data_IF_916220372705
#
_entry.id   IF_916220372705
#
_cell.length_a   1.000
_cell.length_b   1.000
_cell.length_c   1.000
_cell.angle_alpha   90.00
_cell.angle_beta   90.00
_cell.angle_gamma   90.00
#
_symmetry.space_group_name_H-M   'P 1'
#
loop_
_entity.id
_entity.type
_entity.pdbx_description
1 polymer ?
#
# COMPACT_ATOMS: atom_id res chain seq x y z
N UNK A 1 18.86 -22.35 -37.28
CA UNK A 1 17.27 -22.21 -37.81
C UNK A 1 17.23 -21.29 -38.73
N UNK A 2 16.59 -21.54 -39.96
CA UNK A 2 16.65 -20.68 -41.02
C UNK A 2 15.74 -19.36 -41.20
N UNK A 3 15.73 -18.48 -41.44
CA UNK A 3 15.11 -17.26 -41.37
C UNK A 3 13.78 -17.34 -42.23
N UNK A 4 12.36 -17.84 -42.07
CA UNK A 4 11.33 -17.52 -42.87
C UNK A 4 11.25 -16.16 -43.30
N UNK A 5 11.42 -16.12 -44.37
CA UNK A 5 10.90 -15.18 -45.56
C UNK A 5 9.80 -15.55 -46.02
N UNK A 6 8.90 -14.66 -45.75
CA UNK A 6 7.24 -14.79 -45.97
C UNK A 6 7.19 -13.63 -46.93
N UNK A 7 6.67 -13.90 -47.97
CA UNK A 7 5.86 -13.48 -49.68
C UNK A 7 4.24 -13.05 -48.81
N UNK A 8 4.32 -11.72 -48.87
CA UNK A 8 2.55 -11.38 -48.72
C UNK A 8 1.29 -11.44 -49.65
N UNK A 9 0.53 -12.10 -49.51
CA UNK A 9 -0.73 -12.26 -50.09
C UNK A 9 -1.58 -11.88 -49.07
N UNK A 10 -2.93 -11.18 -49.86
CA UNK A 10 -4.01 -10.77 -48.73
C UNK A 10 -4.66 -12.11 -47.86
N UNK A 11 -4.66 -12.26 -47.89
CA UNK A 11 -5.33 -14.64 -47.48
C UNK A 11 -4.30 -14.54 -46.28
N UNK A 12 -2.96 -14.17 -46.21
CA UNK A 12 -1.77 -15.10 -45.30
C UNK A 12 -1.85 -13.65 -43.98
N UNK A 13 -1.98 -13.11 -43.66
CA UNK A 13 -2.03 -11.66 -42.64
C UNK A 13 -3.77 -12.11 -41.55
N UNK A 14 -4.31 -12.53 -41.95
CA UNK A 14 -5.52 -13.14 -41.09
C UNK A 14 -4.67 -14.44 -40.42
N UNK A 15 -3.96 -15.31 -41.37
CA UNK A 15 -3.49 -16.48 -40.28
C UNK A 15 -2.41 -15.93 -39.46
N UNK A 16 -1.87 -15.09 -39.83
CA UNK A 16 -0.31 -14.75 -39.17
C UNK A 16 -0.99 -13.60 -37.83
N UNK A 17 -2.34 -13.20 -38.26
CA UNK A 17 -2.60 -12.82 -36.64
C UNK A 17 -3.43 -13.67 -35.80
N UNK A 18 -3.59 -14.60 -36.37
CA UNK A 18 -4.55 -15.66 -35.37
C UNK A 18 -3.11 -16.62 -34.85
N UNK A 19 -2.48 -17.09 -35.55
CA UNK A 19 -1.09 -17.44 -35.11
C UNK A 19 -0.23 -16.73 -33.84
N UNK A 20 -0.32 -15.33 -34.21
CA UNK A 20 0.16 -14.48 -33.13
C UNK A 20 -0.07 -14.47 -31.64
N UNK A 21 -1.57 -14.27 -32.35
CA UNK A 21 -2.79 -14.15 -30.96
C UNK A 21 -2.38 -15.40 -30.03
N UNK A 22 -2.43 -16.40 -30.61
CA UNK A 22 -2.43 -17.94 -29.89
C UNK A 22 -1.20 -18.27 -29.39
N UNK A 23 0.42 -17.53 -29.95
CA UNK A 23 1.18 -17.74 -29.48
C UNK A 23 1.73 -16.96 -28.57
N UNK A 24 0.97 -15.97 -28.66
CA UNK A 24 0.95 -14.75 -27.53
C UNK A 24 0.55 -15.25 -25.90
N UNK A 25 -0.96 -15.39 -26.30
CA UNK A 25 -1.79 -16.36 -25.42
C UNK A 25 -1.15 -17.23 -24.76
N UNK A 26 -0.84 -18.30 -25.18
CA UNK A 26 -0.14 -19.72 -24.78
C UNK A 26 1.37 -19.64 -24.32
N UNK A 27 1.88 -18.29 -24.40
CA UNK A 27 3.22 -17.74 -23.45
C UNK A 27 3.45 -17.16 -22.42
N UNK A 28 2.23 -16.48 -22.61
CA UNK A 28 1.73 -15.56 -21.10
C UNK A 28 1.74 -16.75 -20.11
N UNK A 29 1.49 -17.62 -20.40
CA UNK A 29 1.80 -18.93 -19.24
C UNK A 29 3.13 -19.26 -18.64
N UNK A 30 3.85 -19.24 -19.71
CA UNK A 30 5.60 -20.08 -19.57
C UNK A 30 6.34 -19.14 -19.11
N UNK A 31 6.65 -18.61 -18.35
CA UNK A 31 7.94 -18.37 -17.58
C UNK A 31 9.25 -17.15 -18.16
N UNK A 32 9.08 -16.44 -17.12
CA UNK A 32 10.35 -15.11 -17.57
C UNK A 32 11.46 -15.01 -18.16
N UNK A 33 11.77 -15.79 -18.52
CA UNK A 33 13.21 -15.92 -19.82
C UNK A 33 12.71 -16.02 -21.03
N UNK A 34 11.74 -15.71 -21.37
CA UNK A 34 11.57 -16.11 -22.84
C UNK A 34 11.14 -14.62 -23.28
N UNK A 35 10.54 -13.71 -22.59
CA UNK A 35 10.27 -12.73 -22.77
C UNK A 35 11.42 -11.24 -23.40
N UNK A 36 12.26 -11.63 -22.81
CA UNK A 36 13.36 -10.68 -23.24
C UNK A 36 14.27 -11.28 -24.33
N UNK A 37 14.26 -12.05 -24.77
CA UNK A 37 14.64 -12.74 -25.75
C UNK A 37 13.53 -12.07 -27.20
N UNK A 38 12.43 -12.00 -26.93
CA UNK A 38 11.31 -11.32 -27.69
C UNK A 38 11.26 -10.16 -27.75
N UNK A 39 11.57 -8.99 -26.64
CA UNK A 39 12.23 -7.93 -26.59
C UNK A 39 13.21 -7.24 -27.46
N UNK A 40 14.22 -8.04 -27.15
CA UNK A 40 15.62 -7.78 -27.94
C UNK A 40 15.27 -7.84 -29.80
N UNK A 41 14.49 -9.39 -30.37
CA UNK A 41 13.77 -9.60 -31.82
C UNK A 41 12.93 -8.49 -31.81
N UNK A 42 12.41 -8.02 -31.32
CA UNK A 42 11.05 -6.99 -31.61
C UNK A 42 12.19 -5.49 -31.90
N UNK A 43 13.13 -5.12 -30.90
CA UNK A 43 14.04 -3.62 -30.71
C UNK A 43 14.92 -3.78 -32.22
N UNK A 44 15.25 -5.14 -32.46
CA UNK A 44 16.03 -5.19 -33.70
C UNK A 44 15.20 -4.72 -35.20
N UNK A 45 13.99 -5.62 -35.17
CA UNK A 45 12.75 -5.18 -36.25
C UNK A 45 12.47 -3.67 -36.51
N UNK A 46 12.34 -3.27 -35.39
CA UNK A 46 11.93 -1.36 -35.21
C UNK A 46 13.12 -0.95 -35.37
N UNK A 47 14.44 -0.81 -34.97
CA UNK A 47 15.54 -0.53 -35.24
C UNK A 47 15.81 0.44 -36.47
N UNK A 48 15.18 -0.17 -37.58
CA UNK A 48 15.33 0.74 -39.03
C UNK A 48 14.45 1.75 -39.40
N UNK A 49 15.09 2.66 -39.10
CA UNK A 49 14.18 4.24 -39.27
C UNK A 49 13.64 4.32 -40.56
N UNK A 50 13.35 3.99 -41.79
CA UNK A 50 12.94 4.15 -42.76
C UNK A 50 11.89 3.16 -43.02
N UNK A 51 11.14 2.38 -42.62
CA UNK A 51 9.58 1.67 -42.77
C UNK A 51 8.59 2.49 -41.87
N UNK A 52 8.72 2.95 -40.98
CA UNK A 52 7.73 3.77 -40.00
C UNK A 52 6.59 4.33 -40.76
N UNK A 53 6.70 5.51 -41.64
CA UNK A 53 5.88 6.02 -42.35
C UNK A 53 4.68 5.37 -43.80
N UNK A 54 5.13 4.38 -44.15
CA UNK A 54 4.29 3.03 -45.05
C UNK A 54 3.56 2.36 -43.96
N UNK A 55 3.48 2.17 -42.63
CA UNK A 55 2.91 1.39 -41.83
C UNK A 55 1.29 2.35 -41.39
N UNK A 56 2.30 3.68 -41.31
CA UNK A 56 0.75 4.62 -40.49
C UNK A 56 -0.81 4.96 -41.62
N UNK A 57 -0.29 4.58 -43.07
CA UNK A 57 -1.09 5.11 -43.74
C UNK A 57 -2.26 4.10 -44.09
N UNK A 58 -2.01 3.10 -43.33
CA UNK A 58 -2.76 1.71 -43.83
C UNK A 58 -3.52 0.81 -41.92
N UNK A 59 -3.36 1.53 -41.15
CA UNK A 59 -4.32 0.80 -40.36
C UNK A 59 -5.54 0.78 -39.73
N UNK A 60 -5.94 -0.09 -40.19
CA UNK A 60 -7.40 -0.55 -39.97
C UNK A 60 -8.16 -0.09 -38.00
N UNK A 61 -9.06 -0.15 -37.89
CA UNK A 61 -9.73 0.58 -36.38
C UNK A 61 -8.88 -0.66 -35.05
N UNK A 62 -8.68 -2.14 -35.90
CA UNK A 62 -8.39 -2.74 -35.13
C UNK A 62 -6.98 -2.95 -34.60
N UNK A 63 -6.16 -2.59 -35.73
CA UNK A 63 -4.70 -2.12 -34.99
C UNK A 63 -4.15 -1.07 -34.27
N UNK A 64 -5.11 -0.25 -34.42
CA UNK A 64 -4.73 1.33 -33.53
C UNK A 64 -4.79 0.93 -32.21
N UNK A 65 -5.89 0.02 -31.82
CA UNK A 65 -6.60 -0.96 -30.47
C UNK A 65 -5.24 -1.28 -30.04
N UNK A 66 -4.86 -2.47 -31.16
CA UNK A 66 -3.86 -3.04 -30.41
C UNK A 66 -2.36 -2.57 -30.50
N UNK A 67 -2.09 -1.35 -31.17
CA UNK A 67 -0.55 -0.73 -30.95
C UNK A 67 -0.94 0.01 -29.92
N UNK A 68 -2.07 0.86 -29.61
CA UNK A 68 -2.02 1.49 -28.04
C UNK A 68 -2.05 0.75 -26.78
N UNK A 69 -2.53 -1.09 -26.79
CA UNK A 69 -2.43 -1.67 -26.24
C UNK A 69 -0.88 -1.92 -25.74
N UNK A 70 -0.24 -2.77 -26.55
CA UNK A 70 1.28 -2.49 -26.55
C UNK A 70 2.02 -1.38 -26.17
N UNK A 71 1.29 -0.44 -26.44
CA UNK A 71 2.43 1.08 -25.95
C UNK A 71 2.13 1.06 -24.33
N UNK A 72 1.16 0.99 -24.10
CA UNK A 72 0.49 0.70 -22.79
C UNK A 72 1.31 -0.13 -21.94
N UNK A 73 1.49 -1.39 -22.32
CA UNK A 73 2.19 -2.31 -21.86
C UNK A 73 3.49 -1.88 -21.60
N UNK A 74 4.36 -1.91 -22.78
CA UNK A 74 4.87 -1.42 -22.80
C UNK A 74 6.09 0.01 -21.75
N UNK A 75 4.93 0.99 -21.49
CA UNK A 75 5.27 1.42 -21.02
C UNK A 75 5.09 1.39 -19.47
N UNK A 76 3.98 0.47 -18.90
CA UNK A 76 4.04 -0.04 -17.48
C UNK A 76 5.00 -0.94 -17.10
N UNK A 77 5.74 -1.55 -18.39
CA UNK A 77 6.92 -2.41 -18.26
C UNK A 77 7.76 -1.60 -17.99
N UNK A 78 8.00 -0.77 -18.50
CA UNK A 78 9.63 0.67 -18.22
C UNK A 78 9.12 1.20 -16.80
N UNK A 79 8.19 1.71 -16.59
CA UNK A 79 8.14 1.86 -14.99
C UNK A 79 8.09 1.37 -13.79
N UNK A 80 7.44 0.10 -14.38
CA UNK A 80 7.99 -1.16 -13.52
C UNK A 80 9.12 -1.85 -13.03
N UNK A 81 9.99 -1.54 -14.53
CA UNK A 81 11.58 -1.53 -13.91
C UNK A 81 12.45 -0.45 -14.45
N UNK A 82 12.27 0.61 -14.02
CA UNK A 82 12.40 2.50 -13.71
C UNK A 82 13.81 2.33 -12.08
N UNK A 83 14.83 1.98 -12.11
CA UNK A 83 15.45 2.11 -11.33
C UNK A 83 15.64 3.23 -10.47
N UNK A 84 14.91 4.08 -10.71
CA UNK A 84 14.43 5.38 -10.10
C UNK A 84 13.38 5.59 -9.06
N UNK A 85 12.94 4.18 -9.57
CA UNK A 85 11.68 4.11 -8.40
C UNK A 85 11.88 3.55 -7.15
N UNK A 86 11.56 3.77 -6.19
CA UNK A 86 12.22 3.30 -4.90
C UNK A 86 10.65 3.55 -3.80
N UNK A 87 10.25 2.26 -2.85
CA UNK A 87 9.35 2.24 -1.84
C UNK A 87 9.79 2.40 -0.31
N UNK A 88 9.26 3.19 0.59
CA UNK A 88 9.51 3.14 1.67
C UNK A 88 8.12 2.37 2.63
N UNK A 89 8.68 1.22 3.17
CA UNK A 89 7.48 0.22 4.06
C UNK A 89 7.30 0.80 5.13
N UNK A 90 6.61 1.68 6.28
CA UNK A 90 6.63 2.18 7.40
C UNK A 90 6.20 1.17 8.25
N UNK A 91 6.88 0.07 9.40
CA UNK A 91 6.15 -0.51 9.95
C UNK A 91 6.78 -0.36 11.72
N UNK A 92 6.69 1.05 12.26
CA UNK A 92 6.71 1.37 13.35
C UNK A 92 5.65 1.82 14.35
N UNK A 93 3.75 0.94 14.15
CA UNK A 93 3.16 0.87 14.72
C UNK A 93 3.28 -0.24 15.38
N UNK A 94 2.48 -0.16 16.73
CA UNK A 94 2.03 -1.31 17.70
C UNK A 94 1.09 -2.03 17.19
N UNK A 95 -0.28 -1.11 17.23
CA UNK A 95 -1.50 -1.63 17.08
C UNK A 95 -2.50 -2.22 18.10
N UNK A 96 -2.07 -1.77 19.16
CA UNK A 96 -3.08 -2.08 20.59
C UNK A 96 -4.15 -2.16 20.49
N UNK A 97 -4.65 -1.63 19.59
CA UNK A 97 -6.02 -2.08 19.18
C UNK A 97 -6.44 -3.52 19.21
N UNK A 98 -5.81 -4.29 18.74
CA UNK A 98 -5.85 -5.54 18.34
C UNK A 98 -5.49 -6.38 19.39
N UNK A 99 -5.25 -6.24 20.68
CA UNK A 99 -4.94 -6.80 21.76
C UNK A 99 -6.06 -7.78 21.66
N UNK A 100 -6.08 -8.95 22.45
CA UNK A 100 -4.65 -9.61 22.92
C UNK A 100 -4.20 -10.22 21.55
N UNK A 101 -3.80 -9.75 20.34
CA UNK A 101 -3.49 -10.89 18.94
C UNK A 101 -2.27 -9.47 18.94
N UNK A 102 -2.53 -8.52 18.51
CA UNK A 102 -0.97 -7.46 18.70
C UNK A 102 -0.71 -6.96 20.08
N UNK A 103 0.60 -7.34 20.61
CA UNK A 103 1.29 -7.02 21.50
C UNK A 103 2.86 -6.24 21.66
N UNK A 104 3.06 -5.58 22.49
CA UNK A 104 4.59 -4.52 21.97
C UNK A 104 5.44 -5.87 21.37
N UNK A 105 5.62 -6.91 21.98
CA UNK A 105 6.65 -7.89 21.08
C UNK A 105 6.38 -8.51 20.07
N UNK A 106 5.24 -8.22 19.42
CA UNK A 106 4.37 -8.86 18.04
C UNK A 106 3.23 -7.88 17.89
N UNK A 107 3.68 -6.94 17.35
CA UNK A 107 2.83 -5.65 16.68
C UNK A 107 2.05 -6.16 15.54
N UNK A 108 1.02 -5.68 14.83
CA UNK A 108 0.16 -5.69 14.19
C UNK A 108 1.04 -6.15 13.21
N UNK A 109 1.16 -5.33 12.48
CA UNK A 109 2.09 -5.71 10.73
C UNK A 109 2.30 -7.12 10.85
N UNK A 110 3.19 -7.44 12.12
CA UNK A 110 3.82 -8.96 11.84
C UNK A 110 2.78 -10.46 12.08
N UNK A 111 1.36 -9.89 11.78
CA UNK A 111 0.00 -10.88 12.14
C UNK A 111 -0.38 -11.46 10.85
N UNK A 112 -0.73 -12.60 10.69
CA UNK A 112 -1.61 -12.81 9.75
C UNK A 112 -3.13 -12.82 10.25
N UNK A 113 -4.15 -11.69 10.18
CA UNK A 113 -5.09 -11.74 10.40
C UNK A 113 -6.33 -12.53 9.56
N UNK A 114 -6.37 -13.17 8.31
CA UNK A 114 -6.93 -13.65 7.41
C UNK A 114 -6.47 -15.07 7.15
N UNK A 115 -5.27 -15.39 7.73
CA UNK A 115 -5.11 -17.25 7.68
C UNK A 115 -4.68 -17.52 6.44
N UNK A 116 -3.87 -16.18 5.59
CA UNK A 116 -3.13 -16.46 3.86
C UNK A 116 -1.95 -17.07 4.45
N UNK A 117 -1.25 -17.49 5.57
CA UNK A 117 0.65 -17.90 6.23
C UNK A 117 1.07 -16.87 5.64
N UNK A 118 0.88 -15.39 5.11
CA UNK A 118 1.19 -14.21 5.38
C UNK A 118 1.09 -13.36 6.39
N UNK A 119 1.97 -12.50 7.02
CA UNK A 119 1.62 -11.27 8.30
C UNK A 119 1.34 -9.94 6.99
N UNK A 120 0.81 -8.64 7.75
CA UNK A 120 0.41 -7.82 6.98
C UNK A 120 1.79 -7.22 6.46
N UNK A 121 3.19 -7.56 6.91
CA UNK A 121 4.26 -6.51 6.37
C UNK A 121 4.53 -7.54 5.30
N UNK A 122 4.71 -8.53 5.36
CA UNK A 122 4.86 -9.63 4.43
C UNK A 122 4.00 -9.61 2.62
N UNK A 123 2.38 -9.46 3.01
CA UNK A 123 1.50 -8.73 2.46
C UNK A 123 1.82 -7.31 1.18
N UNK A 124 2.36 -6.96 2.33
CA UNK A 124 2.74 -5.32 1.74
C UNK A 124 4.12 -5.49 0.79
N UNK A 125 5.09 -6.17 1.08
CA UNK A 125 6.21 -6.40 0.51
C UNK A 125 5.45 -6.96 -0.79
N UNK A 126 5.25 -8.49 -0.75
CA UNK A 126 4.73 -8.80 -2.06
C UNK A 126 3.93 -8.06 -2.95
N UNK A 127 3.10 -7.15 -2.80
CA UNK A 127 2.74 -6.30 -2.95
C UNK A 127 3.37 -5.13 -4.39
N UNK A 128 4.42 -4.45 -3.43
CA UNK A 128 5.41 -3.61 -4.04
C UNK A 128 6.59 -4.24 -5.00
N UNK A 129 6.90 -5.51 -4.56
CA UNK A 129 7.65 -6.14 -5.35
C UNK A 129 7.12 -6.34 -6.92
N UNK A 130 5.98 -6.12 -7.16
CA UNK A 130 5.53 -5.79 -7.86
C UNK A 130 5.13 -4.79 -9.35
N UNK A 131 5.70 -3.71 -8.45
CA UNK A 131 6.01 -2.47 -8.87
C UNK A 131 7.31 -1.54 -8.63
N UNK A 132 7.99 -2.24 -7.92
CA UNK A 132 9.40 -1.58 -7.59
C UNK A 132 10.32 -2.61 -7.81
N UNK A 133 11.70 -2.42 -8.29
CA UNK A 133 12.49 -3.57 -8.03
C UNK A 133 12.73 -3.84 -6.53
N UNK A 134 13.06 -4.98 -6.27
CA UNK A 134 13.30 -5.36 -4.60
C UNK A 134 14.60 -4.72 -3.70
N UNK A 135 15.17 -3.80 -4.66
CA UNK A 135 16.63 -3.10 -3.90
C UNK A 135 16.32 -2.03 -3.54
N UNK A 136 15.40 -1.55 -4.02
CA UNK A 136 14.89 -0.45 -4.12
C UNK A 136 13.62 -0.24 -3.14
N UNK A 137 13.18 -1.36 -2.62
CA UNK A 137 12.58 -1.52 -1.17
C UNK A 137 13.14 -1.24 -0.01
N UNK A 138 12.72 -0.25 0.65
CA UNK A 138 13.36 -0.05 2.18
C UNK A 138 11.96 -0.10 3.45
N UNK A 139 12.38 -1.01 4.57
CA UNK A 139 11.31 -0.97 5.58
C UNK A 139 11.83 0.18 6.33
N UNK A 140 11.11 0.88 7.13
CA UNK A 140 11.15 1.97 8.08
C UNK A 140 10.51 1.08 9.67
N UNK A 141 11.40 0.24 10.69
CA UNK A 141 10.93 0.20 11.51
C UNK A 141 11.85 0.54 12.94
N UNK A 142 11.04 0.57 13.96
CA UNK A 142 11.64 0.39 15.97
C UNK A 142 13.21 -0.39 15.51
N UNK A 143 14.28 -0.09 16.33
CA UNK A 143 15.31 -1.26 16.89
C UNK A 143 14.74 -2.38 17.18
N UNK A 144 13.99 -1.90 17.98
CA UNK A 144 13.44 -3.30 18.67
C UNK A 144 12.47 -4.46 17.84
N UNK A 145 12.23 -4.19 16.31
CA UNK A 145 11.59 -5.24 15.69
C UNK A 145 12.24 -5.66 14.76
N UNK A 146 14.18 -5.06 14.38
CA UNK A 146 14.90 -5.64 13.76
C UNK A 146 14.70 -7.22 13.06
N UNK A 147 14.80 -7.90 14.68
CA UNK A 147 14.60 -9.17 14.44
C UNK A 147 13.32 -9.77 13.54
N UNK A 148 12.50 -9.47 14.00
CA UNK A 148 10.98 -9.48 13.32
C UNK A 148 10.91 -8.97 11.68
N UNK A 149 11.46 -8.39 11.37
CA UNK A 149 11.93 -8.25 9.84
C UNK A 149 12.54 -9.16 9.20
N UNK A 150 13.85 -9.24 9.98
CA UNK A 150 14.59 -10.48 9.50
C UNK A 150 14.32 -11.28 9.05
N UNK A 151 13.47 -12.12 10.14
CA UNK A 151 12.48 -13.57 10.00
C UNK A 151 11.35 -12.96 9.17
N UNK A 152 10.39 -12.18 9.08
CA UNK A 152 9.40 -12.14 7.98
C UNK A 152 9.80 -11.97 6.81
N UNK A 153 10.96 -10.70 6.65
CA UNK A 153 10.88 -10.42 5.15
C UNK A 153 12.57 -10.92 4.89
N UNK A 154 12.91 -12.56 4.73
CA UNK A 154 14.55 -12.51 4.69
C UNK A 154 15.06 -12.04 3.36
N UNK A 155 14.46 -11.73 2.16
CA UNK A 155 14.63 -11.75 0.37
C UNK A 155 14.93 -10.17 0.74
N UNK A 156 15.25 -9.15 2.17
CA UNK A 156 15.99 -7.80 1.89
C UNK A 156 17.12 -7.89 2.91
N UNK A 157 18.27 -7.22 2.16
CA UNK A 157 19.49 -7.32 2.86
C UNK A 157 19.08 -6.27 4.31
N UNK A 158 20.22 -6.33 4.62
CA UNK A 158 20.05 -5.46 6.36
C UNK A 158 20.04 -4.26 5.98
N UNK A 159 20.77 -3.32 4.92
CA UNK A 159 20.91 -1.98 4.80
C UNK A 159 19.68 -1.54 3.81
N UNK A 160 18.68 -2.49 3.87
CA UNK A 160 17.17 -1.35 3.48
C UNK A 160 16.49 -1.68 4.53
N UNK A 161 17.05 -2.32 5.94
CA UNK A 161 16.24 -2.16 6.91
C UNK A 161 16.34 -0.84 7.68
N UNK A 162 15.72 0.49 7.80
CA UNK A 162 16.26 1.67 8.44
C UNK A 162 15.65 1.17 9.86
N UNK A 163 16.72 1.25 10.50
CA UNK A 163 16.02 1.49 11.74
C UNK A 163 15.71 2.81 12.92
N UNK A 164 14.55 3.18 13.22
CA UNK A 164 14.59 4.12 14.03
C UNK A 164 14.77 3.74 15.39
N UNK A 165 15.73 4.72 16.16
CA UNK A 165 15.88 4.46 17.44
C UNK A 165 15.20 4.83 18.35
N UNK A 166 14.18 5.74 18.43
CA UNK A 166 12.79 5.78 19.31
C UNK A 166 11.83 6.13 18.18
N UNK A 167 10.41 6.04 18.92
CA UNK A 167 9.56 6.67 17.93
C UNK A 167 9.37 8.26 17.61
N UNK A 168 9.49 8.80 16.52
CA UNK A 168 8.83 10.05 16.29
C UNK A 168 7.83 10.61 15.19
N UNK A 169 6.46 9.60 15.45
CA UNK A 169 5.86 9.68 13.99
C UNK A 169 6.24 9.91 13.27
N UNK A 170 5.68 9.87 11.49
CA UNK A 170 5.48 9.26 10.01
C UNK A 170 6.46 10.76 9.46
N UNK A 171 6.15 11.88 10.07
CA UNK A 171 7.15 13.17 9.39
C UNK A 171 8.58 12.90 9.81
N UNK A 172 9.61 12.57 10.82
CA UNK A 172 10.57 12.34 10.83
C UNK A 172 11.31 10.76 9.83
N UNK A 173 10.13 9.80 10.38
CA UNK A 173 10.38 8.21 9.76
C UNK A 173 10.71 9.24 8.34
N UNK A 174 9.86 9.63 7.38
CA UNK A 174 9.40 9.97 5.97
C UNK A 174 11.24 10.75 5.76
N UNK A 175 11.17 12.03 6.28
CA UNK A 175 12.55 12.65 6.33
C UNK A 175 14.25 12.15 6.30
N UNK A 176 14.00 11.23 7.14
CA UNK A 176 15.17 10.02 7.22
C UNK A 176 15.55 9.41 5.75
N UNK A 177 14.54 8.00 5.77
CA UNK A 177 14.53 7.79 4.89
C UNK A 177 14.64 8.45 3.33
N UNK A 178 13.90 9.48 3.07
CA UNK A 178 14.05 10.39 1.65
C UNK A 178 15.53 10.49 1.52
N UNK A 179 16.08 11.02 3.23
CA UNK A 179 17.28 11.67 2.78
C UNK A 179 18.01 10.52 2.76
N UNK A 180 17.97 9.18 3.32
CA UNK A 180 18.80 8.06 2.71
C UNK A 180 18.81 7.52 1.50
N UNK A 181 17.77 8.07 0.82
CA UNK A 181 17.03 7.60 -0.87
C UNK A 181 17.62 8.14 -1.57
N UNK A 182 17.89 9.49 -1.41
CA UNK A 182 18.83 10.70 -1.89
C UNK A 182 20.53 10.64 -1.90
N UNK A 183 20.67 10.16 -1.05
CA UNK A 183 22.34 9.96 -1.47
C UNK A 183 22.56 8.56 -2.12
N UNK A 184 21.77 7.68 -2.34
CA UNK A 184 21.54 6.35 -3.15
C UNK A 184 20.90 6.98 -4.62
N UNK A 185 20.53 7.97 -5.14
CA UNK A 185 19.99 8.15 -5.94
C UNK A 185 19.00 9.44 -6.21
N UNK A 186 19.40 10.41 -6.44
CA UNK A 186 18.98 11.88 -6.66
C UNK A 186 17.97 12.53 -6.79
N UNK A 187 17.75 11.59 -8.39
CA UNK A 187 16.29 11.45 -9.08
C UNK A 187 15.52 10.24 -9.03
N UNK A 188 14.97 9.66 -7.67
CA UNK A 188 14.29 8.84 -7.15
C UNK A 188 12.93 9.52 -7.43
N UNK A 189 12.11 8.31 -7.40
CA UNK A 189 10.60 8.52 -7.11
C UNK A 189 9.74 7.54 -5.82
N UNK A 190 9.49 8.38 -5.18
CA UNK A 190 9.62 7.42 -3.86
C UNK A 190 7.94 7.35 -3.79
N UNK A 191 7.67 6.10 -3.35
CA UNK A 191 6.33 5.58 -2.31
C UNK A 191 6.52 5.60 -1.23
N UNK A 192 5.44 6.28 -0.49
CA UNK A 192 5.53 6.05 1.22
C UNK A 192 4.28 5.48 1.44
N UNK A 193 4.22 3.97 2.15
CA UNK A 193 3.17 3.11 2.60
C UNK A 193 3.53 2.86 3.97
N UNK A 194 2.17 2.78 4.97
CA UNK A 194 1.65 1.23 6.08
C UNK A 194 2.17 0.27 5.21
N UNK A 195 2.88 -0.39 6.68
CA UNK A 195 3.11 -1.94 6.79
C UNK A 195 1.79 -2.92 6.66
N UNK A 196 0.51 -1.93 7.01
CA UNK A 196 -0.49 -3.06 7.78
C UNK A 196 -1.77 -2.81 7.47
N UNK A 197 -1.85 -2.23 5.78
CA UNK A 197 -2.88 -2.14 4.90
C UNK A 197 -3.12 -2.83 4.58
N UNK A 198 -4.94 -3.39 4.26
CA UNK A 198 -5.45 -4.55 3.14
C UNK A 198 -5.80 -3.35 1.88
N UNK A 199 -6.07 -4.27 0.79
CA UNK A 199 -5.65 -4.11 -0.56
C UNK A 199 -6.52 -5.82 -0.71
N UNK A 200 -7.80 -5.50 -1.34
CA UNK A 200 -8.54 -5.91 -1.94
C UNK A 200 -8.28 -6.20 -3.38
N UNK A 201 -8.24 -5.47 -4.07
CA UNK A 201 -7.88 -5.11 -5.64
C UNK A 201 -6.54 -4.73 -6.17
N UNK A 202 -5.70 -5.53 -6.15
CA UNK A 202 -4.23 -5.50 -6.34
C UNK A 202 -3.90 -4.98 -7.56
N UNK A 203 -4.81 -5.34 -8.90
CA UNK A 203 -4.21 -4.77 -9.96
C UNK A 203 -4.75 -3.50 -10.34
N UNK A 204 -6.08 -3.11 -9.75
CA UNK A 204 -6.39 -1.80 -9.72
C UNK A 204 -5.67 -0.77 -8.76
N UNK A 205 -4.94 -1.26 -7.33
CA UNK A 205 -4.43 -0.88 -6.66
C UNK A 205 -2.36 -0.34 -7.67
N UNK A 206 -2.06 -1.92 -8.32
CA UNK A 206 -0.86 -1.60 -8.96
C UNK A 206 -1.06 -0.64 -9.89
N UNK A 207 -2.49 -0.48 -10.52
CA UNK A 207 -2.66 0.71 -11.88
C UNK A 207 -2.67 2.13 -11.21
N UNK A 208 -2.73 2.16 -9.82
CA UNK A 208 -3.10 3.49 -9.44
C UNK A 208 -1.53 4.36 -9.03
N UNK A 209 -0.67 3.35 -8.27
CA UNK A 209 0.71 3.61 -7.70
C UNK A 209 1.69 3.85 -9.53
N UNK A 210 1.11 2.78 -10.13
CA UNK A 210 2.11 3.42 -11.59
C UNK A 210 1.85 4.57 -12.57
N UNK A 211 0.23 4.51 -12.52
CA UNK A 211 -0.10 6.08 -12.91
C UNK A 211 0.44 7.36 -11.87
N UNK A 212 0.07 7.34 -10.50
CA UNK A 212 0.87 8.18 -9.71
C UNK A 212 2.32 8.09 -9.90
N UNK A 213 3.22 6.94 -9.89
CA UNK A 213 4.61 7.29 -10.27
C UNK A 213 5.24 8.38 -11.64
N UNK A 214 4.34 7.92 -12.08
CA UNK A 214 4.54 8.72 -13.45
C UNK A 214 4.24 10.18 -13.22
N UNK A 215 3.25 10.67 -12.61
CA UNK A 215 2.43 12.24 -12.36
C UNK A 215 3.84 12.71 -11.66
N UNK A 216 4.08 11.80 -10.57
CA UNK A 216 5.21 12.17 -9.74
C UNK A 216 6.88 12.88 -10.12
N UNK A 217 7.00 12.11 -11.40
CA UNK A 217 7.88 12.17 -11.87
C UNK A 217 8.30 13.25 -12.84
N UNK A 218 7.11 13.67 -13.52
CA UNK A 218 7.32 15.18 -14.45
C UNK A 218 6.66 16.12 -13.98
N UNK A 219 6.41 16.39 -12.46
CA UNK A 219 5.40 17.64 -11.59
C UNK A 219 6.11 17.79 -10.49
N UNK A 220 6.29 18.46 -9.86
CA UNK A 220 6.64 19.14 -8.10
C UNK A 220 5.62 18.58 -7.13
N UNK A 221 5.16 17.76 -7.35
CA UNK A 221 3.45 17.75 -6.56
C UNK A 221 3.93 16.68 -5.66
N UNK A 222 3.08 16.51 -4.24
CA UNK A 222 3.21 15.80 -3.84
C UNK A 222 1.82 15.17 -3.63
N UNK A 223 1.82 13.51 -3.91
CA UNK A 223 0.65 13.40 -4.34
C UNK A 223 0.10 12.22 -3.12
N UNK A 224 -1.26 11.84 -3.13
CA UNK A 224 -1.66 10.53 -1.98
C UNK A 224 -2.77 10.33 -2.49
N UNK A 225 -3.02 9.02 -2.09
CA UNK A 225 -4.69 8.20 -2.79
C UNK A 225 -5.73 8.46 -1.64
N UNK A 226 -6.90 9.07 -2.64
CA UNK A 226 -8.16 9.42 -2.23
C UNK A 226 -9.24 7.56 -1.67
N UNK A 227 -9.69 7.71 -1.01
CA UNK A 227 -10.83 6.74 -1.05
C UNK A 227 -11.99 7.53 -0.69
N UNK A 228 -12.94 6.92 -1.26
CA UNK A 228 -14.61 6.77 -1.25
C UNK A 228 -15.19 6.62 0.07
N UNK A 229 -15.06 7.44 1.20
CA UNK A 229 -15.81 7.26 2.43
C UNK A 229 -17.42 6.56 1.99
N UNK A 230 -17.67 5.63 2.88
CA UNK A 230 -18.86 4.88 3.15
C UNK A 230 -19.48 4.81 4.84
N UNK A 231 -18.86 5.17 5.20
CA UNK A 231 -19.08 5.69 6.54
C UNK A 231 -18.43 7.36 7.29
N UNK A 232 -19.27 7.80 8.33
CA UNK A 232 -18.33 8.52 9.04
C UNK A 232 -16.84 7.97 9.94
N UNK A 233 -15.77 7.73 9.43
CA UNK A 233 -14.88 7.51 10.28
C UNK A 233 -14.20 8.53 11.08
N UNK A 234 -14.05 8.80 12.13
CA UNK A 234 -13.07 9.41 12.79
C UNK A 234 -11.71 9.20 12.93
N UNK A 235 -11.00 8.07 12.70
CA UNK A 235 -10.11 7.46 12.89
C UNK A 235 -9.27 7.92 11.15
N UNK A 236 -9.37 8.05 10.68
CA UNK A 236 -9.22 8.77 9.14
C UNK A 236 -8.96 10.21 9.04
N UNK A 237 -7.65 10.34 8.41
CA UNK A 237 -7.94 11.66 7.67
C UNK A 237 -8.94 11.74 6.55
N UNK A 238 -9.26 13.03 6.32
CA UNK A 238 -10.43 13.22 4.96
C UNK A 238 -9.47 14.68 4.50
N UNK A 239 -9.94 14.76 3.10
CA UNK A 239 -9.22 15.26 1.81
C UNK A 239 -10.28 15.57 1.00
N UNK A 240 -10.77 17.23 1.01
CA UNK A 240 -11.50 17.88 0.24
C UNK A 240 -10.63 18.23 -1.08
N UNK A 241 -10.66 18.09 -1.95
CA UNK A 241 -10.86 18.33 -3.49
C UNK A 241 -11.05 19.52 -4.02
N UNK A 242 -10.65 19.87 -5.22
CA UNK A 242 -10.18 21.74 -5.46
C UNK A 242 -11.46 21.31 -7.18
N UNK A 243 -11.44 22.09 -7.47
CA UNK A 243 -11.63 21.77 -9.51
C UNK A 243 -10.38 21.99 -9.46
N UNK A 244 -9.59 22.64 -9.59
CA UNK A 244 -8.06 22.28 -10.20
C UNK A 244 -8.14 20.96 -10.28
N UNK A 245 -7.33 20.23 -11.27
CA UNK A 245 -6.67 19.25 -11.76
C UNK A 245 -5.94 18.74 -12.91
N UNK A 246 -4.83 18.25 -12.46
CA UNK A 246 -4.34 17.67 -13.83
C UNK A 246 -4.30 16.43 -14.11
N UNK A 247 -5.55 15.90 -15.39
CA UNK A 247 -5.56 14.91 -15.72
C UNK A 247 -6.87 14.30 -14.74
N UNK A 248 -5.99 13.09 -14.23
CA UNK A 248 -7.09 11.90 -13.06
C UNK A 248 -7.06 12.51 -11.96
N UNK A 249 -6.04 13.39 -11.44
CA UNK A 249 -5.13 13.87 -10.86
C UNK A 249 -5.54 15.44 -9.88
N UNK A 250 -6.45 15.36 -8.43
CA UNK A 250 -7.29 16.60 -8.07
C UNK A 250 -6.30 17.01 -7.36
N UNK A 251 -5.85 18.70 -7.04
CA UNK A 251 -5.80 19.78 -6.14
C UNK A 251 -6.21 19.37 -4.77
N UNK A 252 -5.93 19.29 -3.79
CA UNK A 252 -6.23 19.50 -2.69
C UNK A 252 -6.52 20.81 -2.08
N UNK A 253 -7.62 20.95 -1.69
CA UNK A 253 -8.19 22.28 -0.94
C UNK A 253 -8.07 22.28 0.12
N UNK A 254 -8.29 21.29 1.03
CA UNK A 254 -8.18 20.73 2.62
C UNK A 254 -7.49 19.60 2.92
N UNK A 255 -7.02 19.44 3.84
CA UNK A 255 -6.72 18.18 4.50
C UNK A 255 -6.52 18.25 6.10
N UNK A 256 -7.31 17.63 6.37
CA UNK A 256 -8.50 17.34 7.95
C UNK A 256 -7.87 15.99 8.15
N UNK A 257 -6.85 16.18 9.20
CA UNK A 257 -6.75 14.62 9.92
C UNK A 257 -7.88 14.45 11.56
N UNK A 258 -8.14 13.25 11.36
CA UNK A 258 -8.87 12.62 12.11
C UNK A 258 -10.16 13.63 12.98
N UNK A 259 -10.92 13.76 12.38
CA UNK A 259 -12.04 14.90 12.67
C UNK A 259 -13.25 14.67 13.74
N UNK A 260 -13.90 15.31 14.72
CA UNK A 260 -14.71 14.74 14.65
C UNK A 260 -15.84 13.98 14.59
N UNK A 261 -17.15 13.29 15.01
CA UNK A 261 -17.78 12.36 14.33
C UNK A 261 -19.03 13.61 14.21
N UNK A 262 -19.33 14.57 14.45
CA UNK A 262 -20.22 15.32 13.53
C UNK A 262 -19.76 16.06 12.64
N UNK A 263 -18.31 16.55 12.02
CA UNK A 263 -17.57 16.45 10.88
C UNK A 263 -17.35 15.95 10.10
N UNK A 264 -17.56 14.55 10.85
CA UNK A 264 -17.19 13.64 9.93
C UNK A 264 -18.27 13.02 8.92
N UNK A 265 -19.79 13.03 10.00
CA UNK A 265 -21.03 12.85 8.93
C UNK A 265 -20.70 13.72 7.68
N UNK A 266 -20.85 15.20 8.06
CA UNK A 266 -20.81 16.30 7.23
C UNK A 266 -19.99 15.68 6.23
N UNK A 267 -18.68 15.53 6.41
CA UNK A 267 -17.59 15.24 4.97
C UNK A 267 -18.41 13.95 4.32
N UNK A 268 -18.96 12.85 5.03
CA UNK A 268 -19.82 11.90 4.32
C UNK A 268 -20.66 12.36 2.89
N UNK A 269 -21.86 12.95 3.92
CA UNK A 269 -23.27 13.23 2.97
C UNK A 269 -22.46 14.76 2.30
N UNK A 270 -22.06 15.80 1.87
CA UNK A 270 -21.25 16.84 1.16
C UNK A 270 -20.49 15.79 -0.12
N UNK A 271 -20.28 14.78 -0.09
CA UNK A 271 -19.47 13.96 -1.38
C UNK A 271 -18.63 14.11 -1.72
N UNK A 272 -18.25 15.35 -1.13
CA UNK A 272 -16.66 16.47 -1.65
C UNK A 272 -15.07 16.08 -0.58
N UNK A 273 -15.89 14.92 0.13
CA UNK A 273 -14.12 14.33 0.80
C UNK A 273 -14.18 13.25 0.84
N UNK A 274 -13.55 12.41 0.68
CA UNK A 274 -12.24 11.53 0.71
C UNK A 274 -11.31 11.14 1.69
N UNK A 275 -11.65 9.87 1.94
CA UNK A 275 -10.44 9.45 3.17
C UNK A 275 -9.23 9.28 2.63
N UNK A 276 -7.88 9.77 3.35
CA UNK A 276 -6.51 9.58 3.08
C UNK A 276 -5.92 8.28 3.41
N UNK A 277 -5.76 7.67 2.44
CA UNK A 277 -5.29 6.37 2.48
C UNK A 277 -3.85 6.00 3.45
N UNK A 278 -3.40 7.25 3.15
CA UNK A 278 -1.78 7.22 4.14
C UNK A 278 -0.48 6.82 3.29
N UNK A 279 -1.31 6.66 1.90
CA UNK A 279 -0.20 6.03 0.59
C UNK A 279 0.45 7.51 -0.14
N UNK A 280 1.90 7.58 0.02
CA UNK A 280 2.03 9.12 -0.46
C UNK A 280 3.31 8.83 -1.69
N UNK A 281 3.35 9.33 -2.75
CA UNK A 281 3.96 9.65 -3.87
C UNK A 281 4.66 10.88 -3.96
N UNK A 282 6.00 11.16 -4.47
CA UNK A 282 6.50 12.12 -4.92
C UNK A 282 8.13 11.91 -5.25
N UNK A 283 8.67 12.48 -5.68
CA UNK A 283 9.99 13.26 -6.66
C UNK A 283 10.40 13.60 -5.38
N UNK A 284 12.30 12.87 -4.98
CA UNK A 284 12.78 12.92 -3.75
C UNK A 284 12.79 14.28 -3.55
N UNK A 285 13.35 15.11 -4.63
CA UNK A 285 13.15 16.84 -4.58
C UNK A 285 12.42 17.08 -3.74
N UNK A 286 11.29 17.01 -4.41
CA UNK A 286 9.72 17.66 -4.05
C UNK A 286 9.91 17.68 -2.49
N UNK A 287 9.59 16.37 -1.56
CA UNK A 287 9.68 16.14 -0.54
C UNK A 287 10.85 16.79 0.11
N UNK A 288 11.58 16.56 -0.26
CA UNK A 288 13.39 17.24 0.98
C UNK A 288 12.51 19.16 0.49
N UNK A 289 12.14 19.70 -0.31
CA UNK A 289 12.57 20.92 -0.63
C UNK A 289 10.74 21.44 0.40
N UNK A 290 9.73 20.20 0.62
CA UNK A 290 8.82 20.82 1.40
C UNK A 290 9.12 20.71 3.08
N UNK A 291 9.97 19.64 3.29
CA UNK A 291 10.51 19.46 4.89
C UNK A 291 11.55 20.72 5.10
N UNK A 292 12.44 21.07 3.91
CA UNK A 292 13.08 22.57 4.29
C UNK A 292 12.29 23.77 4.32
N UNK A 293 11.17 23.95 3.63
CA UNK A 293 10.39 25.08 3.85
C UNK A 293 9.34 24.77 4.68
N UNK A 294 8.57 23.92 5.39
CA UNK A 294 7.83 23.46 6.64
C UNK A 294 8.27 23.38 7.69
N UNK A 295 9.43 22.63 7.57
CA UNK A 295 10.03 21.94 8.92
C UNK A 295 11.81 21.95 8.67
N UNK A 296 12.51 22.97 8.67
CA UNK A 296 13.25 23.03 8.63
C UNK A 296 14.28 22.25 10.11
N UNK A 297 13.43 22.17 11.36
CA UNK A 297 14.18 21.97 12.48
C UNK A 297 14.59 20.32 11.77
N UNK A 298 13.83 19.61 11.35
CA UNK A 298 13.95 18.13 10.95
C UNK A 298 14.77 17.70 10.08
N UNK A 299 15.10 18.82 9.06
CA UNK A 299 16.32 18.94 8.03
C UNK A 299 17.32 18.84 8.58
N UNK A 300 17.94 19.97 9.43
CA UNK A 300 18.96 20.24 10.08
C UNK A 300 19.27 18.93 10.95
N UNK A 301 18.28 18.28 11.74
CA UNK A 301 18.75 17.14 12.36
C UNK A 301 19.09 15.73 11.75
N UNK A 302 18.49 15.32 10.42
CA UNK A 302 18.26 14.27 9.55
C UNK A 302 18.93 14.48 8.65
N UNK A 303 19.67 15.28 7.63
CA UNK A 303 20.43 15.47 6.20
C UNK A 303 21.55 14.83 5.94
N UNK A 304 22.70 14.62 7.85
CA UNK A 304 23.45 13.96 7.80
C UNK A 304 23.70 12.55 8.18
N UNK A 305 22.03 11.85 8.91
CA UNK A 305 21.92 11.07 9.40
C UNK A 305 21.44 10.58 10.36
N UNK A 306 21.22 9.64 11.26
CA UNK A 306 20.14 9.48 12.26
C UNK A 306 20.51 10.03 13.83
N UNK A 307 21.43 10.21 14.14
CA UNK A 307 21.80 10.40 15.26
C UNK A 307 21.06 11.12 16.20
N UNK A 308 20.35 12.47 15.49
CA UNK A 308 19.69 13.40 16.38
C UNK A 308 18.44 12.96 16.45
N UNK A 309 17.83 11.77 15.56
CA UNK A 309 16.43 11.59 15.16
C UNK A 309 15.56 11.15 16.41
N UNK A 310 16.22 10.86 17.46
CA UNK A 310 15.17 11.29 18.83
C UNK A 310 15.02 12.56 19.72
N UNK A 311 16.06 13.69 19.09
CA UNK A 311 15.84 15.18 19.12
C UNK A 311 14.80 15.70 18.45
N UNK A 312 13.99 14.66 17.05
CA UNK A 312 12.92 15.58 16.25
C UNK A 312 11.69 15.44 17.26
N UNK A 313 10.68 16.74 16.10
CA UNK A 313 9.25 16.42 16.76
C UNK A 313 8.77 15.29 16.62
N UNK A 314 7.63 15.25 17.47
CA UNK A 314 6.92 13.21 16.93
C UNK A 314 5.50 13.82 16.59
N UNK A 315 5.71 13.98 14.83
CA UNK A 315 4.73 14.57 14.80
C UNK A 315 4.18 13.82 13.25
N UNK A 316 3.11 13.42 12.53
CA UNK A 316 2.83 12.70 11.09
C UNK A 316 3.21 13.85 10.03
N UNK A 317 3.54 13.34 8.91
CA UNK A 317 3.86 13.99 7.80
C UNK A 317 2.28 14.38 7.01
N UNK A 318 1.51 13.95 8.23
CA UNK A 318 -0.06 14.64 7.60
C UNK A 318 -0.39 16.13 8.48
N UNK A 319 0.46 16.23 9.62
CA UNK A 319 -0.06 17.55 10.08
C UNK A 319 1.47 18.46 9.62
N UNK A 320 2.49 17.59 9.50
CA UNK A 320 3.84 18.55 9.39
C UNK A 320 4.03 19.04 7.98
N UNK A 321 3.47 18.40 6.71
CA UNK A 321 3.46 18.82 5.62
C UNK A 321 2.38 18.77 4.68
N UNK A 322 1.53 17.97 4.72
CA UNK A 322 0.19 17.69 3.77
C UNK A 322 -0.44 18.72 4.10
N UNK A 323 -0.82 18.61 5.10
CA UNK A 323 -1.77 20.34 5.77
C UNK A 323 -1.67 21.32 5.59
N UNK A 324 0.04 21.72 4.88
CA UNK A 324 0.67 23.03 4.51
C UNK A 324 0.93 23.64 3.66
N UNK A 325 1.43 21.95 2.99
CA UNK A 325 1.83 22.67 1.84
C UNK A 325 1.22 22.94 0.64
N UNK A 326 1.25 23.70 -0.48
CA UNK A 326 0.33 24.10 -1.10
C UNK A 326 0.71 23.22 -2.55
N UNK A 327 1.21 22.20 -2.78
CA UNK A 327 1.23 21.38 -4.39
C UNK A 327 0.96 19.82 -3.98
N UNK A 328 -0.20 20.13 -2.97
CA UNK A 328 -0.46 18.35 -2.43
C UNK A 328 -1.55 18.21 -3.34
N UNK A 329 -1.71 17.19 -4.43
CA UNK A 329 -2.65 16.55 -4.98
C UNK A 329 -2.96 15.18 -4.81
N UNK A 330 -4.56 14.42 -4.68
CA UNK A 330 -4.99 13.37 -4.57
C UNK A 330 -5.39 12.68 -5.93
N UNK A 331 -4.89 11.40 -5.71
CA UNK A 331 -6.20 10.59 -6.78
C UNK A 331 -6.57 9.57 -6.40
N UNK A 332 -8.26 9.67 -7.04
CA UNK A 332 -9.22 8.89 -6.40
C UNK A 332 -9.18 7.48 -7.07
N UNK A 333 -9.13 6.81 -5.79
CA UNK A 333 -9.38 5.62 -6.19
C UNK A 333 -10.67 4.38 -5.52
N UNK A 334 -10.51 2.97 -6.36
CA UNK A 334 -11.24 1.99 -5.72
C UNK A 334 -10.57 0.85 -5.70
N UNK A 335 -9.83 0.42 -5.01
CA UNK A 335 -8.71 -1.08 -5.12
C UNK A 335 -9.11 -1.34 -3.56
N UNK A 336 -10.73 -1.38 -2.87
CA UNK A 336 -10.82 -2.37 -1.86
C UNK A 336 -9.91 -1.63 -0.69
N UNK A 337 -9.47 -0.45 -0.18
CA UNK A 337 -8.71 -0.15 0.67
C UNK A 337 -9.38 -0.24 2.39
N UNK A 338 -8.36 -0.45 3.47
CA UNK A 338 -8.62 -0.40 4.86
C UNK A 338 -7.64 -0.41 5.15
N UNK A 339 -7.54 0.19 6.49
CA UNK A 339 -6.09 0.59 6.84
C UNK A 339 -6.20 -0.52 8.44
N UNK A 340 -7.44 -1.57 8.58
CA UNK A 340 -7.17 -2.46 9.75
C UNK A 340 -7.04 -2.25 10.72
N UNK A 341 -7.42 -1.18 11.44
CA UNK A 341 -7.36 0.04 12.36
C UNK A 341 -7.83 -0.62 13.94
N UNK A 342 -8.90 -1.55 13.58
CA UNK A 342 -9.76 -1.86 14.51
C UNK A 342 -10.52 -3.22 14.42
N UNK A 343 -11.04 -3.83 15.35
CA UNK A 343 -11.60 -4.70 15.41
C UNK A 343 -13.00 -4.72 14.12
N UNK A 344 -13.37 -3.99 14.71
CA UNK A 344 -14.98 -3.38 13.25
C UNK A 344 -14.14 -3.31 12.16
N UNK A 345 -13.18 -2.57 11.89
CA UNK A 345 -12.53 -2.34 10.98
C UNK A 345 -12.45 -3.63 10.08
N UNK A 346 -11.69 -4.61 10.72
CA UNK A 346 -11.52 -6.18 10.39
C UNK A 346 -12.84 -6.89 9.92
N UNK A 347 -14.04 -6.74 10.58
CA UNK A 347 -15.64 -7.36 10.63
C UNK A 347 -16.16 -6.91 9.66
N UNK A 348 -15.65 -5.56 9.12
CA UNK A 348 -16.25 -4.92 7.96
C UNK A 348 -15.84 -5.15 7.05
N UNK A 349 -14.44 -5.83 6.87
CA UNK A 349 -13.77 -6.37 5.36
C UNK A 349 -13.72 -8.03 5.10
N UNK A 350 -14.04 -8.49 6.29
CA UNK A 350 -13.73 -10.33 6.50
C UNK A 350 -14.73 -10.66 5.59
N UNK A 351 -14.73 -12.07 5.40
CA UNK A 351 -16.25 -12.94 4.88
C UNK A 351 -17.50 -13.26 6.37
N UNK A 352 -18.50 -13.03 6.69
CA UNK A 352 -19.45 -13.30 6.99
C UNK A 352 -20.86 -14.25 6.41
N UNK A 353 -20.49 -15.36 7.84
CA UNK A 353 -21.77 -16.35 7.45
C UNK A 353 -23.16 -15.50 7.96
N UNK A 354 -24.25 -16.46 7.57
CA UNK A 354 -25.79 -16.73 7.29
C UNK A 354 -26.19 -15.50 8.11
N UNK A 355 -25.85 -15.27 9.50
CA UNK A 355 -25.86 -14.27 10.90
C UNK A 355 -24.95 -13.32 10.87
N UNK A 356 -24.12 -13.23 9.87
CA UNK A 356 -23.46 -12.14 9.98
C UNK A 356 -22.29 -12.13 11.11
N UNK A 357 -21.61 -13.34 11.51
CA UNK A 357 -20.74 -13.81 12.39
C UNK A 357 -19.27 -13.66 11.26
N UNK A 358 -18.31 -13.28 11.76
CA UNK A 358 -16.51 -13.22 11.14
C UNK A 358 -15.68 -14.49 12.35
N UNK A 359 -15.41 -15.83 11.64
CA UNK A 359 -14.49 -16.26 12.26
C UNK A 359 -13.43 -16.70 11.73
N UNK A 360 -12.42 -16.63 12.59
CA UNK A 360 -10.94 -16.65 12.26
C UNK A 360 -9.82 -17.06 12.34
N UNK A 361 -9.39 -18.23 11.71
CA UNK A 361 -8.32 -19.30 12.37
C UNK A 361 -8.87 -20.60 12.97
N UNK A 362 -9.01 -20.34 14.33
CA UNK A 362 -9.45 -21.96 14.72
C UNK A 362 -11.04 -22.19 14.19
N UNK A 363 -11.45 -23.00 14.97
CA UNK A 363 -12.74 -23.93 14.61
C UNK A 363 -13.80 -22.71 15.60
N UNK A 364 -14.81 -23.04 15.39
CA UNK A 364 -15.98 -22.04 16.10
C UNK A 364 -17.58 -23.03 15.66
N UNK A 365 -18.10 -23.36 16.90
CA UNK A 365 -19.18 -23.67 17.01
C UNK A 365 -20.07 -22.26 17.66
N UNK A 366 -21.26 -21.80 16.74
CA UNK A 366 -21.91 -20.39 16.99
C UNK A 366 -23.28 -20.75 17.12
N UNK A 367 -23.89 -20.51 18.30
CA UNK A 367 -25.36 -21.15 18.54
C UNK A 367 -26.35 -20.08 18.68
N UNK A 368 -27.32 -19.50 17.93
CA UNK A 368 -27.86 -18.56 18.18
C UNK A 368 -27.40 -17.14 18.21
N UNK A 369 -25.91 -16.82 17.62
CA UNK A 369 -24.79 -15.66 17.43
C UNK A 369 -25.46 -15.22 16.75
N UNK A 370 -24.93 -13.81 16.90
CA UNK A 370 -25.37 -13.12 15.52
C UNK A 370 -23.98 -11.43 15.71
N UNK A 371 -23.46 -11.27 14.32
CA UNK A 371 -22.46 -10.16 13.95
C UNK A 371 -21.17 -9.89 15.03
N UNK A 372 -21.18 -11.40 15.14
CA UNK A 372 -19.68 -11.04 16.37
C UNK A 372 -18.46 -11.46 15.19
N UNK A 373 -16.96 -10.63 16.57
CA UNK A 373 -15.90 -11.78 15.79
C UNK A 373 -15.10 -12.46 16.60
N UNK A 374 -15.23 -14.08 15.94
CA UNK A 374 -14.34 -15.45 16.85
C UNK A 374 -12.74 -15.16 15.94
N UNK A 375 -11.70 -15.06 17.01
CA UNK A 375 -10.54 -15.10 16.46
C UNK A 375 -9.56 -16.14 17.54
N UNK A 376 -9.62 -17.35 16.98
CA UNK A 376 -9.10 -18.00 17.91
C UNK A 376 -7.84 -18.71 17.11
N UNK A 377 -6.65 -19.23 18.00
CA UNK A 377 -5.22 -20.08 17.32
C UNK A 377 -6.21 -21.08 16.45
N UNK A 378 -5.02 -21.69 15.78
CA UNK A 378 -5.48 -22.96 14.75
C UNK A 378 -5.31 -23.95 15.48
N UNK A 379 -6.12 -25.30 15.56
CA UNK A 379 -6.00 -26.12 16.56
C UNK A 379 -7.37 -26.15 17.86
N UNK A 380 -7.62 -24.95 18.36
CA UNK A 380 -8.63 -24.35 19.31
C UNK A 380 -9.69 -24.51 18.51
N UNK A 381 -10.99 -24.57 19.57
CA UNK A 381 -12.39 -24.60 19.46
C UNK A 381 -12.52 -23.80 20.27
N UNK A 382 -13.46 -22.99 19.82
CA UNK A 382 -14.43 -21.72 20.23
C UNK A 382 -16.09 -22.33 20.44
N UNK A 383 -17.02 -22.77 21.43
CA UNK A 383 -18.09 -23.06 21.17
C UNK A 383 -18.92 -21.96 22.25
N UNK A 384 -19.78 -21.08 21.15
CA UNK A 384 -20.71 -19.74 22.03
C UNK A 384 -22.22 -19.85 21.41
N UNK A 385 -22.66 -19.54 22.67
CA UNK A 385 -24.12 -19.43 22.48
C UNK A 385 -24.77 -18.02 22.84
N UNK A 386 -25.63 -17.47 22.05
CA UNK A 386 -26.62 -16.43 22.30
C UNK A 386 -25.97 -15.24 22.79
N UNK A 387 -24.80 -14.77 21.78
CA UNK A 387 -23.99 -13.55 21.58
C UNK A 387 -23.87 -12.87 20.60
N UNK A 388 -24.56 -11.85 20.58
CA UNK A 388 -24.74 -10.63 19.53
C UNK A 388 -23.81 -9.31 20.00
N UNK A 389 -23.16 -9.11 18.38
CA UNK A 389 -22.32 -8.19 18.34
C UNK A 389 -21.01 -7.97 19.36
N UNK A 390 -20.50 -9.23 19.76
CA UNK A 390 -19.84 -9.47 20.93
C UNK A 390 -17.90 -9.82 19.72
N UNK A 391 -16.67 -9.52 20.54
CA UNK A 391 -15.72 -9.68 20.21
C UNK A 391 -15.25 -10.76 21.26
N UNK A 392 -14.65 -11.95 20.58
CA UNK A 392 -14.51 -12.99 21.35
C UNK A 392 -12.99 -13.52 20.73
N UNK A 393 -11.69 -12.75 21.09
CA UNK A 393 -10.37 -12.97 20.98
C UNK A 393 -9.69 -14.04 21.83
N UNK A 394 -8.88 -15.43 21.31
CA UNK A 394 -8.02 -15.79 22.27
C UNK A 394 -6.43 -16.12 21.56
N UNK A 395 -5.87 -15.89 22.52
CA UNK A 395 -4.30 -16.44 22.30
C UNK A 395 -4.27 -17.74 23.48
N UNK A 396 -2.82 -17.76 23.15
CA UNK A 396 -2.58 -19.06 23.94
C UNK A 396 -2.64 -18.86 25.79
N UNK A 397 -2.61 -17.92 25.91
CA UNK A 397 -2.39 -16.78 27.60
C UNK A 397 -3.31 -16.01 27.70
N UNK A 398 -4.13 -15.21 26.71
CA UNK A 398 -4.87 -14.40 26.90
C UNK A 398 -6.18 -14.43 26.39
N UNK A 399 -7.52 -14.40 26.94
CA UNK A 399 -9.09 -14.66 26.50
C UNK A 399 -9.95 -13.37 26.85
N UNK A 400 -10.01 -12.12 25.65
CA UNK A 400 -11.11 -11.41 25.43
C UNK A 400 -12.45 -11.54 25.28
N UNK A 401 -13.43 -11.54 25.93
CA UNK A 401 -14.68 -11.18 25.35
C UNK A 401 -15.38 -9.85 25.62
N UNK A 402 -15.51 -8.90 24.64
CA UNK A 402 -16.40 -7.88 24.99
C UNK A 402 -17.12 -7.71 23.96
N UNK A 403 -17.81 -6.29 23.95
CA UNK A 403 -18.18 -5.32 22.59
C UNK A 403 -17.29 -5.53 21.78
N UNK A 404 -17.80 -5.74 20.35
CA UNK A 404 -17.10 -5.23 19.14
C UNK A 404 -17.06 -3.97 18.71
N UNK A 405 -18.11 -2.73 19.24
CA UNK A 405 -17.87 -1.54 18.81
C UNK A 405 -17.28 -0.90 19.84
N UNK A 406 -17.27 -1.72 21.24
CA UNK A 406 -16.92 -0.37 22.19
C UNK A 406 -14.82 -0.85 21.83
N UNK A 407 -14.17 0.46 21.13
CA UNK A 407 -13.11 0.33 20.88
C UNK A 407 -11.70 1.03 22.46
N UNK A 408 -12.71 1.85 22.54
CA UNK A 408 -11.88 2.51 23.66
C UNK A 408 -11.84 1.62 25.06
N UNK A 409 -12.89 0.76 25.13
CA UNK A 409 -12.91 -0.11 26.28
C UNK A 409 -11.37 -1.14 25.99
N UNK A 410 -10.93 -1.48 25.04
CA UNK A 410 -9.55 -2.44 24.84
C UNK A 410 -8.59 -1.83 25.28
N UNK A 411 -8.52 -0.25 25.19
CA UNK A 411 -7.22 0.32 25.73
C UNK A 411 -7.03 0.11 27.08
N UNK A 412 -8.36 0.27 27.77
CA UNK A 412 -8.43 0.55 29.28
C UNK A 412 -8.13 -1.14 29.86
N UNK A 413 -8.28 -1.79 29.29
CA UNK A 413 -8.31 -3.54 29.31
C UNK A 413 -6.33 -3.54 29.49
N UNK A 414 -6.18 -3.33 28.50
CA UNK A 414 -4.52 -3.56 27.85
C UNK A 414 -3.47 -2.66 29.69
N UNK A 415 -4.50 -1.01 29.66
CA UNK A 415 -3.79 -0.51 30.63
C UNK A 415 -3.88 -0.88 31.85
N UNK A 416 -4.77 -1.47 32.31
CA UNK A 416 -5.57 -2.32 33.46
C UNK A 416 -4.71 -4.03 33.49
N UNK A 417 -4.26 -4.69 32.55
CA UNK A 417 -3.58 -5.73 33.12
C UNK A 417 -2.07 -5.63 32.77
N UNK A 418 -1.70 -4.53 32.82
CA UNK A 418 -0.79 -3.89 32.43
C UNK A 418 -0.05 -3.39 33.55
N UNK A 419 -1.17 -2.52 34.63
CA UNK A 419 -1.17 -1.81 35.82
C UNK A 419 -1.04 -2.98 37.03
N UNK A 420 -1.58 -3.98 36.49
CA UNK A 420 -2.38 -5.02 37.53
C UNK A 420 -1.14 -6.37 37.44
N UNK A 421 -1.00 -6.69 36.21
CA UNK A 421 -0.34 -8.35 35.90
C UNK A 421 1.23 -7.72 35.39
N UNK A 422 1.42 -7.04 35.07
CA UNK A 422 3.13 -6.79 34.40
C UNK A 422 2.66 -7.01 32.69
N UNK A 423 3.89 -6.54 32.31
CA UNK A 423 3.51 -6.79 30.78
C UNK A 423 3.73 -8.28 30.15
N UNK A 424 3.46 -9.01 30.78
CA UNK A 424 3.55 -10.68 30.38
C UNK A 424 2.21 -10.77 29.77
N UNK A 425 1.10 -9.96 29.39
CA UNK A 425 -0.05 -10.37 28.62
C UNK A 425 0.09 -9.07 27.67
N UNK A 426 0.87 -7.73 27.68
CA UNK A 426 0.90 -6.89 26.76
C UNK A 426 1.15 -6.68 25.69
#
# INVERSE_FOLDING_TARGET
>A
VNPLVFETSASTDSAIWASLETLFVSRLRLQRYDFFSYLQTFRRFFSKKDKYTIIYGRLNKKNIKISLILAQTLKRFNIMTNSNNYCVIMGGGIGSRFWPYSRKNLPKQFLDFFGTGRSLIQQTLDRYKKIVPLENIFITTNVLYKELVQEQLPELKEEQILLEPTRRSTAPCIAWASYHIKKINPNANVIVAPSDHLILKEEEFKEAIIKGLEFVSHSPQLLTLGIKPNRPETGYGYIQIDEEKQGDFFKVKTFIEKPQLEFAKVFVESGEFYWNSGIFLWNINTIINAFNEIMPEVCSKLSEGEEDFASCPNISIDYGIMEKANNVFVQLCDFGWADLGTWSSLYDVSPKDVNENVAINGNSLLYNCKQNVVVVPEGKLAVLQDLEGYLVAATDNVLLVCKKDDESAIRKFVNDVQIKLGDKFV
#
